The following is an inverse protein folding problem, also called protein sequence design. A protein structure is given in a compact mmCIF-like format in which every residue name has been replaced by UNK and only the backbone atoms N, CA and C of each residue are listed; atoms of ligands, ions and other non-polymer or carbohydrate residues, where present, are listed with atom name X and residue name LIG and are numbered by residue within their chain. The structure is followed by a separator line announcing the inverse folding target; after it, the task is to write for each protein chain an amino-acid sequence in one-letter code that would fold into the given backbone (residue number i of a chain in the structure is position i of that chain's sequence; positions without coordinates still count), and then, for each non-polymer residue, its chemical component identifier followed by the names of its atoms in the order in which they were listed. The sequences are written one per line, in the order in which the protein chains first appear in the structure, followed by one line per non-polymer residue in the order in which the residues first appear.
data_IF_867682862691
#
_entry.id   IF_867682862691
#
_cell.length_a   1.000
_cell.length_b   1.000
_cell.length_c   1.000
_cell.angle_alpha   90.00
_cell.angle_beta   90.00
_cell.angle_gamma   90.00
#
_symmetry.space_group_name_H-M   'P 1'
#
loop_
_entity.id
_entity.type
_entity.pdbx_description
1 polymer ?
#
# COMPACT_ATOMS: atom_id res chain seq x y z
N UNK A 1 8.02 22.78 55.73
CA UNK A 1 6.81 21.64 54.85
C UNK A 1 6.25 21.82 53.60
N UNK A 2 7.35 22.84 52.78
CA UNK A 2 7.27 22.88 51.22
C UNK A 2 7.63 21.66 49.90
N UNK A 3 8.98 20.98 50.54
CA UNK A 3 9.74 20.68 49.72
C UNK A 3 8.68 18.78 48.95
N UNK A 4 8.69 18.36 50.12
CA UNK A 4 7.34 16.99 49.96
C UNK A 4 6.30 17.55 48.39
N UNK A 5 5.71 18.23 48.90
CA UNK A 5 4.65 18.70 47.42
C UNK A 5 5.27 19.33 46.15
N UNK A 6 6.17 19.20 46.70
CA UNK A 6 7.34 19.42 45.01
C UNK A 6 7.71 18.87 44.50
N UNK A 7 8.10 17.44 45.03
CA UNK A 7 8.36 16.40 44.75
C UNK A 7 7.39 15.58 43.76
N UNK A 8 6.23 15.07 44.84
CA UNK A 8 4.97 15.03 44.59
C UNK A 8 4.37 15.32 43.03
N UNK A 9 4.19 16.42 42.38
CA UNK A 9 3.72 17.34 41.42
C UNK A 9 4.59 16.76 40.03
N UNK A 10 6.05 17.06 40.58
CA UNK A 10 7.22 15.82 39.39
C UNK A 10 6.54 14.94 38.95
N UNK A 11 6.93 14.10 39.63
CA UNK A 11 6.25 12.48 39.85
C UNK A 11 4.84 12.35 38.65
N UNK A 12 3.65 12.89 39.27
CA UNK A 12 2.67 12.80 38.83
C UNK A 12 2.45 13.36 37.20
N UNK A 13 3.50 14.79 36.60
CA UNK A 13 3.52 15.02 35.34
C UNK A 13 4.65 14.29 35.08
N UNK A 14 5.80 13.06 35.35
CA UNK A 14 6.39 12.21 34.44
C UNK A 14 5.49 11.03 33.87
N UNK A 15 4.60 11.29 34.70
CA UNK A 15 3.71 9.38 34.85
C UNK A 15 2.89 10.03 33.71
N UNK A 16 2.22 11.05 33.47
CA UNK A 16 1.38 11.18 32.20
C UNK A 16 1.90 11.48 31.21
N UNK A 17 3.55 11.43 30.78
CA UNK A 17 4.01 11.64 29.66
C UNK A 17 4.75 10.14 29.26
N UNK A 18 5.05 8.68 29.93
CA UNK A 18 4.86 7.33 30.21
C UNK A 18 3.57 6.86 29.45
N UNK A 19 1.97 7.49 29.39
CA UNK A 19 1.01 7.26 28.91
C UNK A 19 0.74 7.41 27.49
N UNK A 20 1.18 8.21 26.82
CA UNK A 20 1.44 8.26 25.56
C UNK A 20 2.33 7.84 24.15
N UNK A 21 3.40 7.09 24.77
CA UNK A 21 4.41 6.38 23.86
C UNK A 21 4.30 5.12 23.67
N UNK A 22 2.82 4.36 23.89
CA UNK A 22 2.27 3.00 23.92
C UNK A 22 0.84 3.08 23.01
N UNK A 23 0.75 3.66 21.95
CA UNK A 23 -0.19 3.51 20.61
C UNK A 23 0.92 3.71 19.19
N UNK A 24 0.76 2.23 18.64
CA UNK A 24 1.37 2.18 17.98
C UNK A 24 1.50 2.92 16.69
N UNK A 25 2.47 3.77 16.18
CA UNK A 25 2.50 5.24 14.83
C UNK A 25 1.34 4.58 13.71
N UNK A 26 0.78 3.84 13.33
CA UNK A 26 -0.08 3.65 12.50
C UNK A 26 -1.04 4.80 11.94
N UNK A 27 -1.05 5.50 13.03
CA UNK A 27 -2.65 6.03 12.67
C UNK A 27 -2.59 6.97 11.66
N UNK A 28 -1.66 7.35 11.60
CA UNK A 28 -1.33 9.03 10.27
C UNK A 28 -0.44 9.27 9.17
N UNK A 29 -0.34 8.15 8.70
CA UNK A 29 0.31 8.19 7.11
C UNK A 29 0.04 8.98 6.38
N UNK A 30 0.81 9.94 6.32
CA UNK A 30 0.15 11.39 5.60
C UNK A 30 -0.19 10.79 4.27
N UNK A 31 -1.23 11.70 3.06
CA UNK A 31 -1.31 10.87 1.62
C UNK A 31 0.14 11.57 1.30
N UNK A 32 1.07 13.04 2.02
CA UNK A 32 2.13 13.13 0.97
C UNK A 32 2.89 11.80 1.06
N UNK A 33 3.12 11.32 2.00
CA UNK A 33 4.19 10.08 2.30
C UNK A 33 3.73 9.04 1.50
N UNK A 34 2.22 8.88 1.46
CA UNK A 34 2.10 7.71 0.54
C UNK A 34 2.10 7.75 -0.75
N UNK A 35 2.25 8.90 -1.40
CA UNK A 35 2.54 9.39 -2.53
C UNK A 35 3.34 9.72 -3.37
N UNK A 36 4.61 10.35 -2.30
CA UNK A 36 6.13 9.67 -2.62
C UNK A 36 6.51 8.39 -2.68
N UNK A 37 5.88 7.60 -1.65
CA UNK A 37 6.71 6.02 -1.84
C UNK A 37 5.78 5.16 -2.58
N UNK A 38 4.71 5.08 -3.23
CA UNK A 38 4.53 4.79 -4.20
C UNK A 38 4.58 5.18 -5.56
N UNK A 39 5.78 5.95 -5.58
CA UNK A 39 6.01 6.88 -7.31
C UNK A 39 6.96 5.88 -7.85
N UNK A 40 6.69 4.68 -7.94
CA UNK A 40 7.87 3.37 -8.07
C UNK A 40 7.70 2.61 -9.49
N UNK A 41 8.46 1.84 -9.70
CA UNK A 41 7.86 0.38 -10.17
C UNK A 41 7.85 -0.90 -9.10
N UNK A 42 6.96 -1.53 -9.04
CA UNK A 42 6.99 -2.34 -8.27
C UNK A 42 6.72 -3.73 -8.61
N UNK A 43 7.62 -4.93 -8.45
CA UNK A 43 7.69 -6.27 -9.23
C UNK A 43 6.91 -7.45 -8.34
N UNK A 44 5.90 -7.89 -8.88
CA UNK A 44 4.55 -8.62 -8.08
C UNK A 44 5.55 -9.91 -7.80
N UNK A 45 5.23 -10.41 -6.65
CA UNK A 45 5.87 -11.61 -5.65
C UNK A 45 5.15 -12.67 -5.83
N UNK A 46 5.29 -13.70 -7.08
CA UNK A 46 4.08 -14.43 -7.79
C UNK A 46 4.71 -16.13 -6.59
N UNK A 47 3.53 -16.68 -5.77
CA UNK A 47 4.22 -18.08 -5.72
C UNK A 47 4.79 -18.78 -6.99
N UNK A 48 5.43 -19.47 -6.62
CA UNK A 48 6.00 -20.22 -7.76
C UNK A 48 5.21 -20.80 -8.81
N UNK A 49 4.93 -20.66 -9.65
CA UNK A 49 3.57 -21.65 -10.51
C UNK A 49 4.67 -22.36 -11.24
N UNK A 50 4.74 -24.03 -10.90
CA UNK A 50 5.26 -24.74 -11.89
C UNK A 50 4.92 -24.79 -13.12
N UNK A 51 5.99 -24.28 -14.33
CA UNK A 51 5.79 -24.48 -15.58
C UNK A 51 5.69 -23.30 -16.53
N UNK A 52 5.51 -21.69 -16.12
CA UNK A 52 5.01 -20.86 -16.64
C UNK A 52 6.18 -19.59 -16.05
N UNK A 53 6.96 -19.15 -16.74
CA UNK A 53 7.65 -18.02 -16.87
C UNK A 53 7.10 -16.70 -16.73
N UNK A 54 6.26 -16.44 -15.89
CA UNK A 54 5.55 -15.59 -15.38
C UNK A 54 5.84 -13.93 -14.60
N UNK A 55 6.30 -12.86 -15.11
CA UNK A 55 6.60 -11.62 -14.64
C UNK A 55 5.61 -10.48 -14.55
N UNK A 56 5.69 -9.60 -13.54
CA UNK A 56 4.76 -8.67 -13.89
C UNK A 56 5.11 -7.72 -12.34
N UNK A 57 5.19 -6.57 -13.37
CA UNK A 57 5.64 -5.18 -13.07
C UNK A 57 4.27 -3.96 -13.18
N UNK A 58 4.43 -3.36 -11.54
CA UNK A 58 2.82 -2.13 -11.91
C UNK A 58 4.18 -1.04 -11.22
N UNK A 59 3.53 0.02 -12.46
CA UNK A 59 4.45 1.32 -12.11
C UNK A 59 3.53 2.22 -12.09
N UNK A 60 3.99 2.98 -10.69
CA UNK A 60 3.40 4.47 -10.89
C UNK A 60 3.61 5.59 -11.09
N UNK A 61 3.30 6.63 -11.57
CA UNK A 61 4.15 8.07 -11.97
C UNK A 61 3.23 9.15 -12.15
N UNK A 62 3.30 10.10 -12.14
CA UNK A 62 2.66 11.23 -12.02
C UNK A 62 1.14 11.53 -12.09
N UNK A 63 0.49 10.31 -11.45
CA UNK A 63 -1.06 9.94 -11.54
C UNK A 63 -1.34 8.99 -12.75
N UNK A 64 -0.01 8.73 -13.63
CA UNK A 64 -0.46 7.58 -14.94
C UNK A 64 0.26 5.97 -13.67
N UNK A 65 -0.51 5.05 -14.33
CA UNK A 65 -0.54 3.61 -13.77
C UNK A 65 -0.09 2.66 -15.20
N UNK A 66 1.06 2.14 -14.85
CA UNK A 66 1.90 1.01 -15.96
C UNK A 66 1.74 -0.48 -15.33
N UNK A 67 1.08 -1.10 -16.55
CA UNK A 67 1.01 -2.46 -16.32
C UNK A 67 1.47 -3.57 -16.90
N UNK A 68 3.27 -3.94 -16.80
CA UNK A 68 3.90 -4.96 -17.73
C UNK A 68 3.57 -6.57 -17.40
N UNK A 69 3.22 -6.94 -18.30
CA UNK A 69 3.36 -8.70 -17.76
C UNK A 69 4.00 -9.22 -18.55
N UNK A 70 4.76 -10.00 -18.66
CA UNK A 70 5.56 -11.23 -19.45
C UNK A 70 4.66 -12.54 -19.30
N UNK A 71 4.36 -13.28 -20.15
CA UNK A 71 3.93 -14.42 -19.91
C UNK A 71 5.28 -15.31 -20.69
N UNK A 72 5.59 -15.99 -20.24
CA UNK A 72 6.68 -17.25 -21.52
C UNK A 72 7.83 -16.15 -22.35
N UNK A 73 7.86 -14.91 -22.08
CA UNK A 73 8.16 -14.19 -23.51
C UNK A 73 7.36 -13.34 -24.45
N UNK A 74 6.03 -13.77 -24.21
CA UNK A 74 4.82 -12.68 -24.61
C UNK A 74 4.39 -11.42 -23.24
N UNK A 75 5.03 -10.21 -23.76
CA UNK A 75 5.02 -8.89 -23.08
C UNK A 75 3.19 -8.39 -23.13
N UNK A 76 2.95 -8.17 -22.73
CA UNK A 76 1.45 -7.43 -22.88
C UNK A 76 2.25 -5.95 -21.70
N UNK A 77 1.54 -4.72 -22.25
CA UNK A 77 1.56 -3.69 -21.44
C UNK A 77 0.45 -2.95 -21.81
N UNK A 78 -0.36 -2.19 -20.59
CA UNK A 78 -1.82 -1.62 -20.01
C UNK A 78 -1.24 -0.13 -19.55
N UNK A 79 -2.28 0.57 -19.98
CA UNK A 79 -2.04 2.43 -18.97
C UNK A 79 -3.19 2.29 -18.60
N UNK A 80 -3.47 3.11 -17.13
CA UNK A 80 -4.41 3.67 -16.58
C UNK A 80 -4.22 4.85 -16.08
N UNK A 81 -5.32 5.27 -15.05
CA UNK A 81 -4.58 6.28 -13.77
C UNK A 81 -4.76 6.07 -12.44
N UNK A 82 -4.30 6.42 -11.50
CA UNK A 82 -4.70 6.21 -10.30
C UNK A 82 -4.12 7.39 -9.22
N UNK A 83 -5.25 7.14 -8.11
CA UNK A 83 -4.92 8.36 -7.25
C UNK A 83 -4.99 7.47 -6.04
N UNK A 84 -3.92 8.39 -5.21
CA UNK A 84 -3.88 7.89 -3.65
C UNK A 84 -4.77 8.65 -2.88
N UNK A 85 -5.41 8.11 -1.50
CA UNK A 85 -5.96 8.69 -1.00
C UNK A 85 -6.00 8.21 0.39
N UNK A 86 -5.42 8.91 1.51
CA UNK A 86 -5.31 8.67 3.01
C UNK A 86 -7.10 9.16 3.65
N UNK A 87 -7.03 7.93 4.16
CA UNK A 87 -8.02 7.75 5.09
C UNK A 87 -7.68 7.74 6.95
N UNK A 88 -9.11 8.36 7.37
CA UNK A 88 -8.40 7.94 8.59
C UNK A 88 -8.56 6.40 9.46
N UNK A 89 -9.24 5.54 8.59
CA UNK A 89 -9.24 4.42 8.69
C UNK A 89 -8.29 3.38 7.80
N UNK A 90 -8.63 3.64 6.78
CA UNK A 90 -7.11 3.14 5.76
C UNK A 90 -6.91 3.54 4.54
N UNK A 91 -5.70 3.66 3.76
CA UNK A 91 -5.34 4.57 2.86
C UNK A 91 -5.57 3.36 1.80
N UNK A 92 -6.12 4.01 0.47
CA UNK A 92 -6.08 3.13 -0.59
C UNK A 92 -5.30 3.63 -1.69
N UNK A 93 -5.35 2.95 -2.92
CA UNK A 93 -4.98 3.75 -4.12
C UNK A 93 -6.01 3.29 -5.08
N UNK A 94 -6.84 3.89 -5.88
CA UNK A 94 -7.66 3.43 -6.87
C UNK A 94 -7.27 3.96 -8.48
N UNK A 95 -6.94 2.41 -8.71
CA UNK A 95 -6.69 2.43 -10.61
C UNK A 95 -7.99 2.42 -11.34
N UNK A 96 -7.75 3.07 -12.34
CA UNK A 96 -8.84 3.43 -13.41
C UNK A 96 -8.74 3.48 -14.76
N UNK A 97 -9.24 3.05 -15.69
CA UNK A 97 -9.09 2.86 -17.04
C UNK A 97 -7.59 2.08 -17.56
N UNK A 98 -7.48 1.50 -16.76
CA UNK A 98 -6.31 0.12 -17.10
C UNK A 98 -6.70 -1.04 -17.00
N UNK A 99 -7.25 -1.54 -18.40
CA UNK A 99 -7.92 -2.25 -19.49
C UNK A 99 -7.51 -3.92 -18.90
N UNK A 100 -6.45 -4.10 -18.66
CA UNK A 100 -5.64 -5.38 -18.34
C UNK A 100 -6.13 -6.54 -19.13
N UNK A 101 -6.23 -6.31 -20.71
CA UNK A 101 -6.66 -7.59 -21.76
C UNK A 101 -6.06 -9.07 -21.26
N UNK A 102 -6.99 -9.82 -20.97
CA UNK A 102 -6.40 -11.19 -20.60
C UNK A 102 -7.11 -11.79 -18.83
N UNK A 103 -7.14 -10.66 -18.09
CA UNK A 103 -7.24 -11.19 -16.36
C UNK A 103 -8.72 -11.58 -16.40
N UNK A 104 -9.30 -12.91 -17.15
CA UNK A 104 -10.65 -13.25 -17.09
C UNK A 104 -11.45 -12.28 -16.82
N UNK A 105 -12.44 -12.63 -15.23
CA UNK A 105 -13.31 -11.47 -15.32
C UNK A 105 -13.08 -10.78 -14.43
N UNK A 106 -11.69 -10.28 -13.95
CA UNK A 106 -11.43 -9.55 -13.04
C UNK A 106 -10.50 -8.39 -13.05
N UNK A 107 -11.29 -7.19 -13.39
CA UNK A 107 -10.64 -6.20 -13.69
C UNK A 107 -9.26 -5.44 -12.59
N UNK A 108 -8.09 -5.07 -12.72
CA UNK A 108 -7.50 -4.08 -11.89
C UNK A 108 -7.79 -2.99 -11.77
N UNK A 109 -9.53 -2.72 -12.27
CA UNK A 109 -9.31 -1.05 -12.18
C UNK A 109 -10.74 -1.41 -10.74
N UNK A 110 -10.29 -0.33 -10.02
CA UNK A 110 -11.23 -0.70 -8.27
C UNK A 110 -10.25 0.17 -7.31
N UNK A 111 -10.85 -0.24 -6.16
CA UNK A 111 -9.97 0.06 -5.03
C UNK A 111 -9.54 -0.04 -4.28
N UNK A 112 -7.96 -0.53 -4.39
CA UNK A 112 -7.27 -0.81 -3.61
C UNK A 112 -6.80 -0.96 -2.26
N UNK A 113 -7.00 -1.39 -1.16
CA UNK A 113 -6.54 -0.88 -0.11
C UNK A 113 -5.40 -0.72 0.47
N UNK A 114 -4.42 -0.32 0.71
CA UNK A 114 -2.64 -0.22 1.21
C UNK A 114 -2.78 -0.84 2.18
N UNK A 115 -2.45 -2.12 2.96
CA UNK A 115 -2.07 -2.44 3.62
C UNK A 115 -0.63 -2.46 4.46
N UNK A 116 0.47 -2.55 3.17
CA UNK A 116 1.91 -2.27 3.61
C UNK A 116 2.30 -1.46 2.16
N UNK A 117 2.48 -0.27 2.25
CA UNK A 117 3.88 0.42 1.51
C UNK A 117 5.11 0.93 2.30
N UNK A 118 6.31 0.93 1.95
CA UNK A 118 7.51 1.31 2.33
C UNK A 118 8.29 1.67 1.58
N UNK A 119 9.62 1.86 1.64
CA UNK A 119 10.47 1.86 0.71
C UNK A 119 10.80 0.77 -0.59
N UNK A 120 10.91 -0.99 0.19
CA UNK A 120 10.63 -1.92 -0.87
C UNK A 120 10.07 -2.65 -0.82
N UNK A 121 8.75 -2.70 -0.25
CA UNK A 121 7.52 -3.20 -0.11
C UNK A 121 6.08 -2.94 -0.37
N UNK A 122 5.33 -3.42 -1.02
CA UNK A 122 3.95 -2.70 -1.50
C UNK A 122 2.98 -3.72 -2.01
N UNK A 123 2.20 -3.80 -0.43
CA UNK A 123 0.92 -4.51 0.29
C UNK A 123 -0.38 -3.99 -0.24
N UNK A 124 -1.10 -4.79 -1.47
CA UNK A 124 -2.36 -4.31 -1.31
C UNK A 124 -3.56 -5.29 -1.54
N UNK A 125 -4.40 -5.10 -1.12
CA UNK A 125 -6.03 -6.04 -1.24
C UNK A 125 -7.42 -4.86 -2.28
N UNK A 126 -7.86 -6.46 -2.78
CA UNK A 126 -9.03 -5.47 -3.45
C UNK A 126 -10.30 -6.82 -3.47
N UNK A 127 -11.46 -6.00 -3.49
CA UNK A 127 -12.87 -7.16 -3.39
C UNK A 127 -13.12 -6.58 -4.45
N UNK A 128 -12.87 -7.20 -5.80
CA UNK A 128 -13.77 -6.85 -6.71
C UNK A 128 -15.77 -7.18 -6.53
N UNK A 129 -16.46 -6.66 -7.33
CA UNK A 129 -17.70 -7.13 -6.98
C UNK A 129 -18.07 -8.63 -7.03
N UNK A 130 -18.86 -9.27 -6.60
CA UNK A 130 -18.87 -10.69 -6.89
C UNK A 130 -18.10 -11.69 -6.96
N UNK A 131 -16.80 -11.08 -6.32
CA UNK A 131 -15.45 -12.13 -6.02
C UNK A 131 -14.89 -11.82 -5.23
N UNK A 132 -13.75 -13.33 -4.68
CA UNK A 132 -12.87 -13.01 -3.59
C UNK A 132 -12.64 -11.63 -3.37
N UNK A 133 -11.82 -12.06 -1.90
CA UNK A 133 -10.27 -10.99 -1.86
C UNK A 133 -9.29 -11.23 -2.63
N UNK A 134 -9.27 -10.47 -3.38
CA UNK A 134 -7.43 -10.39 -4.07
C UNK A 134 -6.74 -9.65 -3.20
N UNK A 135 -5.38 -10.28 -3.02
CA UNK A 135 -4.03 -9.90 -2.14
C UNK A 135 -3.05 -9.88 -3.37
N UNK A 136 -2.12 -8.93 -3.44
CA UNK A 136 -0.97 -8.62 -4.01
C UNK A 136 -0.17 -8.07 -3.62
N UNK A 137 1.09 -8.47 -3.52
CA UNK A 137 2.31 -8.18 -2.73
C UNK A 137 3.45 -8.06 -3.63
N UNK A 138 4.03 -6.84 -3.84
CA UNK A 138 5.32 -6.68 -4.66
C UNK A 138 6.45 -6.11 -3.93
N UNK A 139 7.92 -6.57 -4.46
CA UNK A 139 8.88 -5.65 -4.26
C UNK A 139 9.26 -4.42 -5.03
N UNK A 140 9.91 -3.31 -4.36
CA UNK A 140 10.52 -2.13 -5.47
C UNK A 140 11.81 -3.07 -6.69
N UNK A 141 11.33 -2.77 -7.98
CA UNK A 141 12.36 -3.00 -8.66
C UNK A 141 13.57 -1.98 -8.95
#
# INVERSE_FOLDING_TARGET
MNLFKSLASVFIICSMIFLGACESNNHLRSEKKLKSQIQDTWRLVYPIVHGANITESWSFEDGIFYVTRNTNGNIQQDTGTYKIEATWREPYVTISDAPLINEGPVSLNGKWTIIELDDDVLFITFRPPGSGLLQREFVKE
#
